data_IF_224294685029
#
_entry.id   IF_224294685029
#
_cell.length_a   1.000
_cell.length_b   1.000
_cell.length_c   1.000
_cell.angle_alpha   90.00
_cell.angle_beta   90.00
_cell.angle_gamma   90.00
#
_symmetry.space_group_name_H-M   'P 1'
#
loop_
_entity.id
_entity.type
_entity.pdbx_description
1 polymer ?
#
# COMPACT_ATOMS: atom_id res chain seq x y z
N UNK A 1 37.00 -6.81 0.87
CA UNK A 1 35.65 -7.08 0.05
C UNK A 1 34.44 -7.76 0.88
N UNK A 2 34.14 -6.82 2.05
CA UNK A 2 33.06 -7.56 3.14
C UNK A 2 31.66 -7.83 2.67
N UNK A 3 31.88 -8.95 2.10
CA UNK A 3 29.94 -9.01 1.55
C UNK A 3 28.91 -8.30 2.35
N UNK A 4 28.06 -7.70 2.40
CA UNK A 4 26.60 -7.02 2.79
C UNK A 4 26.04 -8.01 3.48
N UNK A 5 25.80 -8.27 5.09
CA UNK A 5 24.76 -9.00 5.18
C UNK A 5 23.23 -9.01 4.31
N UNK A 6 22.67 -9.72 3.89
CA UNK A 6 21.41 -9.77 3.17
C UNK A 6 20.55 -8.69 3.71
N UNK A 7 20.33 -8.86 5.01
CA UNK A 7 19.31 -8.16 5.95
C UNK A 7 19.98 -6.22 6.09
N UNK A 8 20.70 -6.17 6.05
CA UNK A 8 21.38 -4.53 5.09
C UNK A 8 20.73 -4.68 4.27
N UNK A 9 20.94 -5.18 2.99
CA UNK A 9 20.17 -4.46 1.67
C UNK A 9 18.87 -4.70 1.51
N UNK A 10 18.17 -5.73 2.40
CA UNK A 10 16.58 -5.32 2.97
C UNK A 10 15.98 -4.07 3.18
N UNK A 11 17.31 -3.65 4.57
CA UNK A 11 17.05 -2.83 5.06
C UNK A 11 16.98 -1.68 4.59
N UNK A 12 17.62 -1.26 3.30
CA UNK A 12 17.61 0.26 3.06
C UNK A 12 16.34 -0.26 2.18
N UNK A 13 16.00 -0.68 1.22
CA UNK A 13 14.72 -0.98 0.34
C UNK A 13 13.38 -0.65 1.00
N UNK A 14 13.54 -1.24 2.67
CA UNK A 14 12.55 -1.36 3.30
C UNK A 14 12.49 0.36 3.84
N UNK A 15 13.58 0.80 3.96
CA UNK A 15 13.47 2.04 4.42
C UNK A 15 13.01 3.13 2.95
N UNK A 16 13.30 2.56 2.07
CA UNK A 16 12.78 3.37 0.73
C UNK A 16 11.25 3.24 0.35
N UNK A 17 10.83 1.98 0.71
CA UNK A 17 9.38 1.78 0.95
C UNK A 17 8.59 2.61 1.80
N UNK A 18 9.08 2.85 3.29
CA UNK A 18 8.50 3.61 4.20
C UNK A 18 9.09 5.39 4.20
N UNK A 19 9.46 5.76 3.10
CA UNK A 19 9.72 6.58 3.07
C UNK A 19 8.75 7.16 1.71
N UNK A 20 8.23 6.38 1.03
CA UNK A 20 7.37 6.23 -0.20
C UNK A 20 5.91 6.90 0.90
N UNK A 21 5.48 5.75 1.77
CA UNK A 21 4.47 5.71 2.16
C UNK A 21 4.07 6.61 3.51
N UNK A 22 5.71 7.21 4.28
CA UNK A 22 5.73 8.41 4.98
C UNK A 22 5.11 9.52 3.96
N UNK A 23 5.59 9.74 2.76
CA UNK A 23 5.36 10.92 1.82
C UNK A 23 3.65 10.63 1.30
N UNK A 24 3.16 9.65 1.15
CA UNK A 24 1.47 9.37 0.96
C UNK A 24 0.80 10.11 2.08
N UNK A 25 1.12 9.36 3.18
CA UNK A 25 0.96 9.91 4.76
C UNK A 25 0.61 11.26 4.98
N UNK A 26 1.83 12.19 4.28
CA UNK A 26 1.90 13.72 4.68
C UNK A 26 1.32 14.37 3.20
N UNK A 27 0.92 13.97 2.23
CA UNK A 27 -0.07 14.70 1.77
C UNK A 27 -1.13 15.67 2.00
N UNK A 28 -1.20 16.80 1.94
CA UNK A 28 -2.41 17.56 1.94
C UNK A 28 -3.41 17.87 1.31
N UNK A 29 -4.11 17.71 1.46
CA UNK A 29 -5.17 18.28 0.10
C UNK A 29 -5.24 19.44 0.49
N UNK A 30 -5.42 20.20 -0.85
CA UNK A 30 -5.44 21.80 -0.60
C UNK A 30 -7.26 22.05 -0.64
N UNK A 31 -7.86 22.31 0.88
CA UNK A 31 -9.13 22.45 1.40
C UNK A 31 -9.92 23.52 0.46
N UNK A 32 -9.21 24.22 -0.13
CA UNK A 32 -9.72 25.27 -1.12
C UNK A 32 -10.25 24.82 -2.65
N UNK A 33 -9.86 24.11 -2.87
CA UNK A 33 -9.97 23.17 -4.00
C UNK A 33 -11.70 22.32 -3.68
N UNK A 34 -12.47 23.51 -4.04
CA UNK A 34 -13.69 22.95 -4.28
C UNK A 34 -13.89 21.89 -5.08
N UNK A 35 -14.56 20.98 -4.75
CA UNK A 35 -14.83 20.44 -6.18
C UNK A 35 -16.03 19.94 -6.24
N UNK A 36 -16.78 21.13 -7.94
CA UNK A 36 -18.28 20.74 -7.83
C UNK A 36 -18.86 19.33 -8.37
N UNK A 37 -17.26 18.20 -8.17
CA UNK A 37 -18.29 16.94 -8.24
C UNK A 37 -18.18 16.41 -7.15
N UNK A 38 -18.70 14.73 -7.49
CA UNK A 38 -18.96 14.21 -6.55
C UNK A 38 -17.59 14.00 -5.57
N UNK A 39 -18.02 13.81 -4.12
CA UNK A 39 -16.47 13.12 -3.40
C UNK A 39 -16.26 11.85 -4.28
N UNK A 40 -14.81 11.78 -4.38
CA UNK A 40 -13.71 10.57 -4.86
C UNK A 40 -13.87 9.21 -3.64
N UNK A 41 -15.07 8.23 -4.50
CA UNK A 41 -15.42 6.84 -4.49
C UNK A 41 -14.31 6.06 -4.35
N UNK A 42 -13.60 5.11 -3.74
CA UNK A 42 -13.12 3.94 -3.99
C UNK A 42 -13.56 2.42 -3.86
N UNK A 43 -13.66 1.60 -5.04
CA UNK A 43 -14.11 -0.05 -4.91
C UNK A 43 -13.44 -0.69 -4.08
N UNK A 44 -13.43 -1.38 -3.08
CA UNK A 44 -12.78 -2.31 -1.95
C UNK A 44 -12.87 -3.28 -3.13
N UNK A 45 -12.04 -4.49 -3.07
CA UNK A 45 -12.26 -5.63 -3.54
C UNK A 45 -11.30 -6.52 -2.27
N UNK A 46 -12.28 -7.15 -1.45
CA UNK A 46 -11.56 -7.98 -0.35
C UNK A 46 -11.17 -9.54 -1.33
N UNK A 47 -10.13 -9.92 -1.31
CA UNK A 47 -10.29 -11.36 -1.80
C UNK A 47 -9.52 -12.19 -0.70
N UNK A 48 -9.48 -13.88 -0.77
CA UNK A 48 -9.33 -14.74 -0.20
C UNK A 48 -8.09 -14.14 0.56
N UNK A 49 -7.53 -14.53 2.08
CA UNK A 49 -6.42 -14.84 1.96
C UNK A 49 -5.88 -15.97 2.88
N UNK A 50 -4.55 -16.16 1.66
CA UNK A 50 -4.36 -17.52 1.46
C UNK A 50 -3.71 -18.31 3.31
N UNK A 51 -3.01 -17.39 4.24
CA UNK A 51 -2.65 -17.64 5.08
C UNK A 51 -3.22 -17.64 6.36
N UNK A 52 -4.44 -17.19 6.21
CA UNK A 52 -5.43 -17.43 7.37
C UNK A 52 -6.78 -18.05 6.82
N UNK A 53 -6.93 -17.98 5.68
CA UNK A 53 -8.70 -18.54 5.18
C UNK A 53 -9.53 -17.50 5.52
N UNK A 54 -9.58 -16.55 5.16
CA UNK A 54 -10.63 -14.94 5.59
C UNK A 54 -10.85 -14.96 4.41
N UNK A 55 -11.95 -15.61 4.09
CA UNK A 55 -12.73 -15.14 2.55
C UNK A 55 -13.79 -13.70 2.52
N UNK A 56 -13.37 -13.89 1.03
CA UNK A 56 -14.45 -12.83 0.54
C UNK A 56 -15.97 -12.92 0.31
N UNK A 57 -17.11 -12.25 0.58
CA UNK A 57 -17.23 -11.04 0.74
C UNK A 57 -16.78 -10.82 2.76
N UNK A 58 -15.73 -10.09 2.76
CA UNK A 58 -15.78 -9.68 4.17
C UNK A 58 -15.79 -7.76 3.94
N UNK A 59 -16.80 -7.30 4.80
CA UNK A 59 -16.98 -5.79 4.48
C UNK A 59 -16.03 -5.02 5.11
N UNK A 60 -14.90 -4.15 4.84
CA UNK A 60 -14.21 -3.62 5.71
C UNK A 60 -15.12 -2.86 7.03
N UNK A 61 -14.55 -2.63 7.76
CA UNK A 61 -14.79 -1.34 9.07
C UNK A 61 -15.36 -0.39 8.57
N UNK A 62 -15.15 0.05 7.27
CA UNK A 62 -15.36 1.31 7.08
C UNK A 62 -17.28 1.85 6.79
N UNK A 63 -17.34 2.86 7.53
CA UNK A 63 -18.86 3.28 7.97
C UNK A 63 -20.22 3.12 6.27
N UNK A 64 -19.54 3.29 5.70
CA UNK A 64 -20.33 3.75 4.25
C UNK A 64 -19.35 2.75 3.08
N UNK A 65 -20.00 1.60 2.51
CA UNK A 65 -19.20 1.53 1.24
C UNK A 65 -20.70 1.43 0.50
N UNK A 66 -21.13 2.01 -0.40
CA UNK A 66 -21.99 1.50 -0.94
C UNK A 66 -21.42 0.95 -2.28
N UNK A 67 -21.90 -0.42 -2.56
CA UNK A 67 -21.40 -1.28 -3.73
C UNK A 67 -22.40 -0.88 -4.68
N UNK A 68 -21.88 0.26 -5.47
CA UNK A 68 -23.30 0.49 -6.58
C UNK A 68 -21.78 0.57 -7.75
N UNK A 69 -22.76 -0.28 -9.01
CA UNK A 69 -22.06 -0.78 -9.93
C UNK A 69 -21.43 -0.09 -10.82
N UNK A 70 -20.94 -0.73 -12.03
CA UNK A 70 -20.40 0.13 -13.47
C UNK A 70 -19.78 1.40 -13.41
N UNK A 71 -19.30 2.06 -12.22
CA UNK A 71 -18.80 3.49 -12.02
C UNK A 71 -17.00 2.62 -12.30
N UNK A 72 -16.64 3.25 -13.71
CA UNK A 72 -14.72 3.58 -13.64
C UNK A 72 -14.11 4.16 -12.49
N UNK A 73 -14.99 3.66 -11.13
CA UNK A 73 -14.07 3.94 -9.82
C UNK A 73 -12.07 3.22 -9.76
N UNK A 74 -11.53 3.77 -9.46
CA UNK A 74 -10.61 3.50 -8.95
C UNK A 74 -10.64 2.52 -7.99
N UNK A 75 -10.12 1.07 -7.72
CA UNK A 75 -10.36 -0.08 -7.13
C UNK A 75 -9.54 -0.67 -6.41
N UNK A 76 -8.94 -0.60 -5.05
CA UNK A 76 -8.43 -0.98 -4.25
C UNK A 76 -8.34 -2.43 -3.68
N UNK A 77 -7.59 -3.59 -4.22
CA UNK A 77 -7.63 -4.78 -3.71
C UNK A 77 -7.13 -5.27 -2.08
N UNK A 78 -7.75 -5.70 -1.38
CA UNK A 78 -7.25 -6.03 -0.34
C UNK A 78 -7.29 -7.37 -0.14
N UNK A 79 -6.56 -8.24 1.43
CA UNK A 79 -6.95 -9.49 1.76
C UNK A 79 -8.43 -9.39 2.94
N UNK A 80 -9.01 -10.42 2.99
CA UNK A 80 -10.14 -10.21 3.17
C UNK A 80 -9.97 -10.04 5.01
N UNK A 81 -8.84 -10.60 5.62
CA UNK A 81 -7.93 -10.05 6.71
C UNK A 81 -7.09 -8.46 6.97
N UNK A 82 -7.59 -7.97 6.11
CA UNK A 82 -6.69 -6.46 6.38
C UNK A 82 -7.64 -5.31 6.32
N UNK A 83 -7.28 -4.49 6.68
CA UNK A 83 -7.86 -3.17 7.20
C UNK A 83 -6.82 -1.94 7.21
N UNK A 84 -7.35 -0.89 5.96
CA UNK A 84 -6.49 0.54 5.26
C UNK A 84 -6.58 1.83 6.48
N UNK A 85 -5.67 2.25 6.50
CA UNK A 85 -6.42 3.74 7.17
C UNK A 85 -6.72 4.51 6.52
N UNK A 86 -7.80 5.28 7.08
CA UNK A 86 -8.21 6.35 6.00
C UNK A 86 -7.23 7.40 5.66
N UNK A 87 -6.09 7.72 6.14
CA UNK A 87 -5.51 8.29 5.47
C UNK A 87 -4.07 7.69 4.28
N UNK A 88 -4.43 6.24 4.61
CA UNK A 88 -3.73 5.67 3.79
C UNK A 88 -4.57 5.94 2.20
N UNK A 89 -5.57 6.52 1.85
CA UNK A 89 -6.21 6.41 0.72
C UNK A 89 -6.16 7.51 0.33
N UNK A 90 -5.64 8.43 0.94
CA UNK A 90 -5.45 9.76 0.28
C UNK A 90 -5.34 9.44 -0.90
N UNK A 91 -3.85 9.31 -0.92
CA UNK A 91 -2.94 9.49 -2.80
C UNK A 91 -4.24 8.58 -3.52
N UNK A 92 -5.47 7.62 -3.64
CA UNK A 92 -6.15 7.38 -4.33
C UNK A 92 -7.44 8.45 -4.75
N UNK A 93 -7.44 9.16 -3.58
CA UNK A 93 -8.61 10.20 -3.45
C UNK A 93 -8.15 11.15 -4.67
N UNK A 94 -6.73 11.10 -4.95
CA UNK A 94 -6.52 12.28 -5.39
C UNK A 94 -6.09 11.90 -6.86
N UNK A 95 -5.89 10.94 -7.39
CA UNK A 95 -6.19 10.15 -8.29
C UNK A 95 -7.49 10.03 -8.87
N UNK A 96 -7.63 11.37 -9.90
CA UNK A 96 -8.83 11.52 -11.06
C UNK A 96 -8.86 10.67 -12.13
N UNK A 97 -9.64 10.26 -12.45
CA UNK A 97 -10.09 9.39 -13.49
C UNK A 97 -10.69 10.05 -14.65
N UNK A 98 -10.38 9.87 -15.88
CA UNK A 98 -10.94 10.82 -17.11
C UNK A 98 -12.16 10.00 -17.08
N UNK A 99 -13.66 10.26 -17.56
CA UNK A 99 -14.77 9.66 -17.11
C UNK A 99 -14.74 8.26 -18.55
N UNK A 100 -14.12 8.77 -19.76
CA UNK A 100 -13.58 7.73 -20.89
C UNK A 100 -12.55 6.62 -20.93
N UNK A 101 -12.16 6.29 -19.27
CA UNK A 101 -11.16 5.85 -19.12
C UNK A 101 -11.08 4.39 -18.14
N UNK A 102 -10.76 3.28 -18.27
CA UNK A 102 -10.49 2.17 -17.20
C UNK A 102 -9.70 2.40 -16.04
N UNK A 103 -10.97 2.39 -15.38
CA UNK A 103 -10.67 2.95 -13.74
C UNK A 103 -8.89 2.17 -13.37
N UNK A 104 -8.30 2.75 -12.73
CA UNK A 104 -6.77 2.72 -11.95
C UNK A 104 -6.90 1.47 -10.77
N UNK A 105 -6.05 0.32 -11.00
CA UNK A 105 -6.68 -0.32 -9.96
C UNK A 105 -5.14 -0.91 -9.13
N UNK A 106 -5.69 -1.22 -8.02
CA UNK A 106 -4.45 -1.22 -6.80
C UNK A 106 -4.67 -2.26 -5.89
N UNK A 107 -3.39 -2.85 -5.32
CA UNK A 107 -2.93 -3.68 -4.52
C UNK A 107 -2.86 -3.30 -3.11
N UNK A 108 -3.12 -3.51 -1.94
CA UNK A 108 -2.37 -3.85 -0.99
C UNK A 108 -0.41 -4.57 -1.32
N UNK A 109 0.16 -4.32 -0.20
CA UNK A 109 1.76 -5.25 -0.15
C UNK A 109 0.88 -6.55 -0.09
N UNK A 110 0.28 -7.21 1.00
CA UNK A 110 -0.13 -8.38 1.24
C UNK A 110 -0.81 -9.19 0.04
N UNK A 111 -1.90 -8.39 -0.53
CA UNK A 111 -2.18 -9.10 -2.16
C UNK A 111 -1.39 -9.16 -2.81
N UNK A 112 -0.40 -8.25 -2.90
CA UNK A 112 1.08 -8.34 -4.19
C UNK A 112 1.64 -9.37 -3.73
N UNK A 113 2.53 -9.62 -2.38
CA UNK A 113 3.18 -10.24 -1.92
C UNK A 113 2.37 -11.74 -1.97
N UNK A 114 1.22 -12.30 -1.65
CA UNK A 114 0.22 -13.64 -1.85
C UNK A 114 0.36 -13.64 -3.53
N UNK A 115 0.57 -12.87 -3.98
CA UNK A 115 0.62 -13.37 -5.56
C UNK A 115 1.76 -13.56 -6.32
N UNK A 116 2.82 -12.66 -5.85
CA UNK A 116 4.08 -13.04 -6.62
C UNK A 116 5.06 -13.90 -5.78
N UNK A 117 5.00 -14.05 -4.26
CA UNK A 117 6.29 -14.49 -3.45
C UNK A 117 4.83 -15.78 -3.38
N UNK A 118 3.84 -15.88 -3.45
CA UNK A 118 2.66 -16.96 -2.67
C UNK A 118 3.24 -17.05 -1.39
N UNK A 119 2.54 -18.46 -0.67
CA UNK A 119 2.50 -18.70 0.85
C UNK A 119 3.87 -19.38 1.59
N UNK A 120 4.13 -20.14 0.76
CA UNK A 120 5.45 -20.74 1.03
C UNK A 120 6.60 -20.10 2.19
N UNK A 121 7.76 -20.64 3.09
CA UNK A 121 8.42 -19.98 3.34
C UNK A 121 9.18 -19.05 2.55
N UNK A 122 9.17 -17.84 3.46
CA UNK A 122 10.49 -16.78 2.51
C UNK A 122 12.08 -17.30 2.44
N UNK A 123 12.38 -18.25 1.43
CA UNK A 123 13.80 -18.23 1.61
C UNK A 123 14.24 -17.40 0.60
N UNK A 124 13.61 -16.59 -0.15
CA UNK A 124 14.61 -15.50 -1.06
C UNK A 124 13.54 -14.02 -0.43
N UNK A 125 13.72 -13.52 0.58
CA UNK A 125 13.04 -12.21 1.31
C UNK A 125 14.00 -11.19 0.47
N UNK A 126 14.83 -11.37 0.01
CA UNK A 126 15.14 -9.88 -0.76
C UNK A 126 15.08 -9.89 -2.03
N UNK A 127 15.09 -10.71 -2.97
CA UNK A 127 14.11 -11.08 -4.62
C UNK A 127 12.70 -10.23 -4.21
N UNK A 128 11.78 -10.68 -2.82
CA UNK A 128 10.45 -10.52 -3.04
C UNK A 128 10.32 -9.17 -2.55
N UNK A 129 11.24 -8.53 -1.82
CA UNK A 129 11.30 -6.65 -1.03
C UNK A 129 11.72 -6.23 -2.45
N UNK A 130 12.48 -6.72 -3.17
CA UNK A 130 13.01 -5.59 -4.76
C UNK A 130 12.06 -6.12 -5.88
N UNK A 131 11.22 -7.02 -5.53
CA UNK A 131 10.01 -6.90 -6.88
C UNK A 131 9.27 -5.61 -6.18
N UNK A 132 8.91 -5.92 -4.69
CA UNK A 132 7.68 -4.82 -4.00
C UNK A 132 7.99 -3.69 -4.30
N UNK A 133 9.35 -3.32 -3.86
CA UNK A 133 10.09 -2.24 -4.08
C UNK A 133 9.75 -1.09 -5.28
N UNK A 134 10.49 -2.17 -6.79
CA UNK A 134 10.24 -1.94 -8.07
C UNK A 134 8.83 -1.52 -8.18
N UNK A 135 8.13 -2.81 -7.97
CA UNK A 135 6.67 -2.09 -8.37
C UNK A 135 5.72 -0.98 -7.39
N UNK A 136 6.27 -0.51 -6.05
CA UNK A 136 5.94 0.80 -5.65
C UNK A 136 6.38 1.92 -6.07
N UNK A 137 7.61 2.03 -7.07
CA UNK A 137 8.23 3.04 -7.75
C UNK A 137 7.52 4.17 -8.80
N UNK A 138 6.73 3.87 -9.01
CA UNK A 138 5.38 4.36 -9.45
C UNK A 138 4.95 5.59 -8.48
N UNK A 139 4.47 5.45 -7.26
CA UNK A 139 4.39 6.86 -6.67
C UNK A 139 5.44 7.80 -6.87
N UNK A 140 6.80 7.63 -6.55
CA UNK A 140 7.98 8.38 -6.54
C UNK A 140 7.87 9.15 -8.12
N UNK A 141 7.55 8.54 -9.11
CA UNK A 141 6.84 9.71 -10.49
C UNK A 141 5.89 10.56 -9.93
N UNK A 142 4.59 10.20 -9.44
CA UNK A 142 3.08 10.39 -9.57
C UNK A 142 3.60 11.87 -7.90
N UNK A 143 4.32 11.39 -6.97
CA UNK A 143 4.32 12.34 -5.56
C UNK A 143 4.51 13.80 -6.12
N UNK A 144 5.53 14.61 -6.85
CA UNK A 144 5.72 16.05 -7.14
C UNK A 144 4.63 15.91 -7.62
N UNK A 145 3.83 15.54 -8.66
CA UNK A 145 2.13 16.22 -8.99
C UNK A 145 1.00 16.09 -8.21
N UNK A 146 1.24 15.27 -7.45
CA UNK A 146 0.43 15.05 -5.97
C UNK A 146 0.26 16.33 -5.03
N UNK A 147 2.17 16.83 -4.86
CA UNK A 147 2.36 17.88 -3.78
C UNK A 147 1.41 19.46 -4.33
N UNK A 148 1.71 19.21 -5.56
CA UNK A 148 1.42 20.46 -6.32
C UNK A 148 -0.14 21.23 -6.56
N UNK A 149 -0.51 19.62 -6.45
CA UNK A 149 -2.13 19.46 -6.61
C UNK A 149 -2.96 18.44 -7.00
N UNK A 150 -3.87 18.17 -7.40
CA UNK A 150 -4.82 16.72 -7.90
C UNK A 150 -3.84 16.79 -9.36
N UNK A 151 -3.32 16.07 -9.87
CA UNK A 151 -2.64 15.72 -11.09
C UNK A 151 -3.84 15.82 -12.24
N UNK A 152 -3.80 16.05 -13.10
CA UNK A 152 -4.39 15.79 -14.36
C UNK A 152 -4.31 14.35 -14.63
N UNK A 153 -5.14 13.60 -15.54
CA UNK A 153 -4.74 11.89 -15.79
C UNK A 153 -3.60 12.18 -16.70
N UNK A 154 -3.33 12.97 -17.99
CA UNK A 154 -2.32 13.23 -18.93
C UNK A 154 -1.18 13.58 -17.84
N UNK A 155 -0.83 13.97 -16.43
CA UNK A 155 0.53 14.41 -15.74
C UNK A 155 0.66 13.05 -14.76
N UNK A 156 -0.24 12.04 -14.96
CA UNK A 156 0.13 10.53 -14.42
C UNK A 156 1.15 9.69 -15.43
N UNK A 157 2.46 9.23 -15.25
CA UNK A 157 3.19 8.47 -16.05
C UNK A 157 2.39 7.05 -16.38
N UNK A 158 1.99 6.95 -17.47
CA UNK A 158 1.30 5.66 -17.49
C UNK A 158 2.26 5.03 -16.86
N UNK A 159 0.92 4.62 -15.63
CA UNK A 159 1.04 3.67 -14.59
C UNK A 159 1.90 2.42 -15.17
N UNK A 160 3.36 2.31 -14.90
CA UNK A 160 4.04 1.31 -15.87
C UNK A 160 3.87 0.11 -15.25
N UNK A 161 2.57 -0.55 -16.40
CA UNK A 161 2.27 -1.76 -16.15
C UNK A 161 3.66 -2.73 -15.45
N UNK A 162 3.48 -3.29 -14.37
CA UNK A 162 4.25 -3.88 -14.03
C UNK A 162 5.69 -4.50 -14.42
N UNK A 163 6.78 -4.62 -14.69
CA UNK A 163 7.51 -5.25 -15.99
C UNK A 163 6.92 -6.67 -16.31
N UNK A 164 6.88 -7.25 -17.75
CA UNK A 164 6.26 -8.49 -18.11
C UNK A 164 7.11 -9.59 -16.70
N UNK A 165 5.84 -10.34 -16.34
CA UNK A 165 6.67 -11.45 -15.39
C UNK A 165 8.00 -12.03 -15.52
N UNK A 166 8.31 -11.92 -14.62
CA UNK A 166 9.80 -12.77 -14.49
C UNK A 166 9.32 -14.53 -14.49
N UNK A 167 9.13 -14.90 -15.48
CA UNK A 167 9.19 -15.94 -16.01
C UNK A 167 7.58 -16.91 -15.22
N UNK A 168 6.98 -16.95 -16.24
CA UNK A 168 5.50 -17.61 -16.07
C UNK A 168 4.49 -17.31 -14.74
N UNK A 169 4.85 -16.41 -14.17
CA UNK A 169 3.98 -15.60 -13.39
C UNK A 169 2.56 -14.98 -14.20
N UNK A 170 1.73 -15.98 -14.34
CA UNK A 170 0.27 -15.52 -15.16
C UNK A 170 -0.39 -14.34 -13.79
N UNK A 171 0.40 -13.17 -13.76
CA UNK A 171 -0.65 -11.98 -13.70
C UNK A 171 -1.86 -12.29 -14.33
N UNK A 172 -2.91 -12.96 -13.48
CA UNK A 172 -4.33 -12.74 -13.53
C UNK A 172 -4.61 -11.35 -14.37
N UNK A 173 -4.18 -10.36 -14.05
CA UNK A 173 -4.43 -9.02 -14.76
C UNK A 173 -3.50 -7.92 -14.85
N UNK A 174 -2.61 -7.87 -16.10
CA UNK A 174 -1.79 -6.28 -16.04
C UNK A 174 -2.40 -5.12 -15.54
N UNK A 175 -2.10 -4.49 -14.58
CA UNK A 175 -2.20 -2.88 -14.08
C UNK A 175 -2.50 -3.29 -12.14
N UNK A 176 -2.33 -4.14 -11.29
CA UNK A 176 -2.39 -3.84 -10.17
C UNK A 176 -1.23 -3.63 -9.64
N UNK A 177 -1.28 -2.32 -9.74
CA UNK A 177 -0.13 -1.46 -8.60
C UNK A 177 -0.17 -1.45 -7.17
N UNK A 178 0.76 -1.77 -6.36
CA UNK A 178 1.17 -1.91 -5.09
C UNK A 178 0.62 -0.73 -4.68
N UNK A 179 -0.15 -0.63 -3.61
CA UNK A 179 -0.55 1.17 -3.04
C UNK A 179 0.87 1.05 -2.37
N UNK A 180 2.19 1.91 -1.64
CA UNK A 180 2.94 2.05 -0.66
C UNK A 180 2.21 2.32 1.02
N UNK A 181 1.58 1.59 1.60
CA UNK A 181 0.36 1.28 2.69
C UNK A 181 0.71 0.02 3.77
N UNK A 182 0.82 0.35 4.65
CA UNK A 182 1.11 -0.42 6.36
C UNK A 182 -0.68 -0.81 6.22
N UNK A 183 -0.89 -2.02 6.49
CA UNK A 183 -2.21 -2.51 6.84
C UNK A 183 -2.45 -3.03 8.59
N UNK A 184 -3.83 -2.84 8.67
CA UNK A 184 -3.51 -3.96 10.23
C UNK A 184 -4.40 -5.06 9.86
N UNK A 185 -4.62 -5.77 10.88
CA UNK A 185 -5.93 -7.07 10.99
C UNK A 185 -7.15 -6.53 11.51
N UNK A 186 -7.85 -6.94 10.56
CA UNK A 186 -9.27 -6.36 10.63
C UNK A 186 -9.84 -7.74 11.63
N UNK A 187 -9.51 -8.75 11.25
CA UNK A 187 -10.31 -9.88 11.60
C UNK A 187 -9.10 -11.09 12.47
N UNK A 188 -9.30 -11.55 13.53
CA UNK A 188 -9.23 -12.92 13.69
C UNK A 188 -9.35 -14.30 12.83
N UNK A 189 -8.34 -15.10 12.47
CA UNK A 189 -8.55 -16.10 11.53
C UNK A 189 -9.44 -16.76 12.25
N UNK A 190 -10.41 -17.41 11.49
CA UNK A 190 -11.16 -18.53 11.88
C UNK A 190 -10.98 -19.42 12.71
N UNK A 191 -9.87 -19.85 12.95
CA UNK A 191 -9.53 -20.78 13.64
C UNK A 191 -9.69 -20.30 15.46
N UNK A 192 -9.97 -19.24 15.95
CA UNK A 192 -10.03 -18.76 16.99
C UNK A 192 -8.97 -18.53 17.99
N UNK A 193 -7.52 -19.17 17.62
CA UNK A 193 -6.57 -18.49 17.99
C UNK A 193 -6.14 -16.87 18.24
N UNK A 194 -6.93 -16.98 19.55
CA UNK A 194 -6.14 -15.83 20.58
C UNK A 194 -6.91 -14.30 20.30
N UNK A 195 -8.27 -14.21 20.43
CA UNK A 195 -8.96 -12.86 20.35
C UNK A 195 -7.94 -11.75 20.94
N UNK A 196 -6.92 -12.26 21.97
CA UNK A 196 -5.96 -11.00 23.00
C UNK A 196 -4.81 -10.52 21.97
N UNK A 197 -4.19 -11.53 20.91
CA UNK A 197 -3.31 -11.34 19.95
C UNK A 197 -4.21 -10.21 18.97
N UNK A 198 -5.41 -10.17 18.71
CA UNK A 198 -5.92 -9.19 17.61
C UNK A 198 -6.53 -8.47 18.01
N UNK A 199 -6.15 -7.29 19.74
CA UNK A 199 -6.75 -6.12 20.05
C UNK A 199 -5.28 -5.58 19.70
N UNK A 200 -3.97 -6.57 20.12
CA UNK A 200 -3.38 -5.97 19.89
C UNK A 200 -2.58 -5.62 18.09
N UNK A 201 -2.71 -6.49 17.07
CA UNK A 201 -2.50 -6.45 15.99
C UNK A 201 -3.62 -5.64 15.19
N UNK A 202 -4.75 -5.30 15.80
CA UNK A 202 -5.55 -3.94 15.30
C UNK A 202 -5.12 -2.47 15.95
N UNK A 203 -4.39 -2.68 16.45
CA UNK A 203 -3.38 -1.44 16.72
C UNK A 203 -2.17 -1.53 16.25
N UNK A 204 -1.22 -2.64 15.94
CA UNK A 204 -0.23 -2.75 14.90
C UNK A 204 -0.22 -2.65 13.63
N UNK A 205 0.65 -1.62 13.08
CA UNK A 205 0.81 -1.57 11.77
C UNK A 205 1.50 -3.18 11.43
N UNK A 206 1.18 -3.20 9.94
CA UNK A 206 2.32 -4.22 9.43
C UNK A 206 2.75 -3.80 7.77
N UNK A 207 3.87 -4.10 8.34
CA UNK A 207 4.49 -3.82 6.57
C UNK A 207 3.66 -5.00 5.45
N UNK A 208 4.16 -5.94 5.38
CA UNK A 208 3.52 -6.93 3.87
C UNK A 208 2.50 -7.06 4.80
N UNK A 209 1.98 -8.02 5.93
CA UNK A 209 1.01 -8.48 5.83
C UNK A 209 0.73 -8.87 7.35
N UNK A 210 -0.55 -8.97 7.76
CA UNK A 210 -0.94 -9.49 9.30
C UNK A 210 -0.14 -10.91 9.51
N UNK A 211 0.20 -11.78 8.38
CA UNK A 211 0.55 -13.10 8.51
C UNK A 211 2.38 -13.33 8.78
N UNK A 212 2.39 -12.35 8.07
CA UNK A 212 4.30 -12.66 7.78
C UNK A 212 4.98 -12.76 9.80
N UNK A 213 5.33 -13.66 9.67
CA UNK A 213 5.48 -14.68 10.97
C UNK A 213 7.29 -14.99 11.15
N UNK A 214 7.74 -15.24 12.54
CA UNK A 214 9.40 -15.70 12.52
C UNK A 214 9.61 -14.18 12.92
N UNK A 215 11.12 -14.38 13.78
CA UNK A 215 12.19 -13.75 13.46
C UNK A 215 12.09 -12.37 12.46
N UNK A 216 12.52 -13.22 11.52
CA UNK A 216 12.95 -12.35 9.86
C UNK A 216 11.62 -11.40 9.68
N UNK A 217 10.35 -11.76 9.92
CA UNK A 217 9.10 -10.91 9.65
C UNK A 217 9.01 -9.54 10.34
N UNK A 218 9.19 -10.07 12.32
CA UNK A 218 9.39 -9.36 13.12
C UNK A 218 10.16 -8.44 12.88
N UNK A 219 11.75 -8.42 12.82
CA UNK A 219 12.50 -7.23 11.99
C UNK A 219 12.30 -6.52 11.04
N UNK A 220 12.16 -7.39 10.55
CA UNK A 220 11.48 -6.31 9.01
C UNK A 220 10.02 -5.26 9.59
N UNK A 221 9.18 -6.04 10.39
CA UNK A 221 8.08 -4.68 10.34
C UNK A 221 8.65 -3.96 11.22
N UNK A 222 9.82 -4.02 12.38
CA UNK A 222 10.28 -3.26 13.36
C UNK A 222 11.13 -2.03 12.21
N UNK A 223 11.98 -2.75 11.74
CA UNK A 223 13.04 -1.90 10.44
C UNK A 223 12.00 -1.01 10.16
N UNK A 224 11.01 -1.65 9.22
CA UNK A 224 9.79 -0.58 8.59
C UNK A 224 9.39 0.53 9.83
N UNK A 225 8.92 -0.09 10.74
CA UNK A 225 8.02 0.90 11.04
C UNK A 225 9.26 2.30 11.91
N UNK A 226 10.39 2.09 12.15
CA UNK A 226 11.16 2.98 12.35
C UNK A 226 11.11 3.37 11.20
N UNK A 227 11.86 3.21 10.09
CA UNK A 227 12.04 4.14 8.97
C UNK A 227 11.10 4.81 8.69
N UNK A 228 9.64 4.24 9.06
CA UNK A 228 8.23 5.02 8.33
C UNK A 228 8.29 6.27 9.41
N UNK A 229 8.60 6.12 10.75
CA UNK A 229 8.09 7.29 12.14
C UNK A 229 9.77 8.29 11.35
N UNK A 230 10.48 8.22 11.41
CA UNK A 230 11.84 8.61 10.90
C UNK A 230 11.64 9.50 9.89
N UNK A 231 10.61 9.33 8.62
CA UNK A 231 10.28 10.01 7.31
C UNK A 231 9.39 10.89 7.54
N UNK A 232 8.31 10.25 8.21
CA UNK A 232 7.54 11.28 8.76
C UNK A 232 7.84 11.97 9.51
N UNK A 233 8.90 12.24 10.70
CA UNK A 233 9.16 13.04 11.40
C UNK A 233 9.95 14.21 10.29
N UNK A 234 10.55 13.77 9.72
CA UNK A 234 11.61 14.38 8.51
C UNK A 234 10.66 15.81 7.80
N UNK A 235 9.38 14.52 7.14
CA UNK A 235 8.39 15.21 6.43
C UNK A 235 7.64 16.23 7.05
N UNK A 236 7.61 16.35 8.37
CA UNK A 236 6.48 17.32 9.12
C UNK A 236 8.02 18.24 9.31
N UNK A 237 8.87 18.25 9.72
CA UNK A 237 9.80 19.12 10.51
C UNK A 237 10.44 20.17 9.09
N UNK A 238 10.24 19.71 7.88
CA UNK A 238 10.63 20.51 6.48
C UNK A 238 9.58 21.43 6.25
N UNK A 239 8.02 21.16 6.58
CA UNK A 239 7.04 21.69 6.79
C UNK A 239 6.79 23.22 7.59
N UNK A 240 7.06 23.05 8.46
CA UNK A 240 7.27 24.02 9.61
C UNK A 240 8.40 24.97 9.49
N UNK A 241 8.79 25.21 8.62
CA UNK A 241 10.16 26.25 7.85
C UNK A 241 10.13 26.54 6.76
N UNK A 242 8.95 26.63 6.20
CA UNK A 242 9.18 27.77 4.78
C UNK A 242 10.07 28.74 4.45
N UNK A 243 10.71 29.14 5.60
CA UNK A 243 11.48 30.44 5.61
C UNK A 243 13.09 29.99 4.85
N UNK A 244 13.48 28.24 4.39
CA UNK A 244 14.49 28.13 4.02
C UNK A 244 14.39 28.08 2.57
N UNK A 245 13.10 28.08 2.13
CA UNK A 245 12.94 27.80 1.04
C UNK A 245 13.03 29.13 -0.42
N UNK A 246 13.80 29.80 -0.28
CA UNK A 246 14.01 31.05 -1.24
C UNK A 246 15.30 30.77 -2.17
#
# INVERSE_FOLDING_TARGET
MTARSPFAAAAATVAAMAAREAAALTLVPDLRVRTDGPDPEILFRPVDCPWCGAAAPCPPPMREIAFTGDRALPRLSLLACEEVTARSLLALTLIRSAEASAPPRFVTRGVFWARTVGTGPIEDLGSGLALLDAAERWFDDLLPALRSGPPRRDDLPHLPYPPEPLDGAHWTHPGDAPLPVSVRAARPAPDGRRAGTVASSRRSLHFLSPHARGESAARLNHAYLSARADAVRAALTVRDHPALAV
#
